data_IF_326201370686
#
_entry.id   IF_326201370686
#
_cell.length_a   1.000
_cell.length_b   1.000
_cell.length_c   1.000
_cell.angle_alpha   90.00
_cell.angle_beta   90.00
_cell.angle_gamma   90.00
#
_symmetry.space_group_name_H-M   'P 1'
#
loop_
_entity.id
_entity.type
_entity.pdbx_description
1 polymer ?
#
# COMPACT_ATOMS: atom_id res chain seq x y z
N UNK A 1 13.16 19.36 18.25
CA UNK A 1 13.41 19.46 17.26
C UNK A 1 14.62 20.08 16.67
N UNK A 2 14.79 19.48 15.58
CA UNK A 2 16.56 20.03 15.01
C UNK A 2 15.57 20.39 13.45
N UNK A 3 15.76 22.24 13.80
CA UNK A 3 15.63 23.08 12.65
C UNK A 3 16.77 22.51 11.82
N UNK A 4 16.14 22.29 10.68
CA UNK A 4 16.55 22.09 9.37
C UNK A 4 16.07 23.42 8.10
N UNK A 5 17.00 24.55 7.87
CA UNK A 5 16.54 24.81 6.16
C UNK A 5 16.30 24.29 5.21
N UNK A 6 14.99 24.40 5.26
CA UNK A 6 13.97 23.91 3.63
C UNK A 6 13.67 24.64 2.49
N UNK A 7 13.77 24.41 1.51
CA UNK A 7 13.50 25.88 0.52
C UNK A 7 11.65 25.25 0.46
N UNK A 8 11.32 26.34 0.98
CA UNK A 8 9.83 26.67 1.11
C UNK A 8 9.28 27.77 -0.12
N UNK A 9 9.55 28.10 -0.18
CA UNK A 9 9.16 28.81 -1.55
C UNK A 9 10.00 29.60 -2.41
N UNK A 10 9.77 29.48 -3.74
CA UNK A 10 10.92 30.48 -4.78
C UNK A 10 10.71 31.46 -4.82
N UNK A 11 11.65 32.43 -5.02
CA UNK A 11 11.88 33.64 -5.07
C UNK A 11 11.41 33.86 -6.79
N UNK A 12 10.52 34.71 -7.48
CA UNK A 12 10.62 34.91 -9.22
C UNK A 12 9.83 33.72 -9.61
N UNK A 13 8.96 32.75 -9.30
CA UNK A 13 8.72 31.46 -9.99
C UNK A 13 8.33 31.70 -11.40
N UNK A 14 7.94 33.33 -11.83
CA UNK A 14 7.46 32.84 -13.22
C UNK A 14 8.40 33.21 -14.14
N UNK A 15 9.68 34.01 -13.68
CA UNK A 15 10.87 33.96 -14.91
C UNK A 15 11.43 32.60 -14.72
N UNK A 16 10.95 31.35 -13.72
CA UNK A 16 11.62 30.15 -13.50
C UNK A 16 11.18 29.61 -14.05
N UNK A 17 9.94 29.52 -14.15
CA UNK A 17 8.79 29.11 -15.00
C UNK A 17 8.87 29.04 -16.67
N UNK A 18 9.04 30.38 -17.04
CA UNK A 18 9.39 30.88 -18.43
C UNK A 18 10.49 30.18 -18.50
N UNK A 19 12.15 30.48 -18.01
CA UNK A 19 13.15 29.39 -18.31
C UNK A 19 13.08 28.01 -18.34
N UNK A 20 12.12 27.37 -17.56
CA UNK A 20 11.90 25.56 -17.99
C UNK A 20 10.86 25.46 -18.94
N UNK A 21 10.00 26.09 -19.00
CA UNK A 21 9.01 26.15 -20.13
C UNK A 21 10.20 26.07 -21.53
N UNK A 22 11.28 26.36 -22.16
CA UNK A 22 12.27 26.92 -23.14
C UNK A 22 12.72 25.36 -23.40
N UNK A 23 12.87 24.47 -22.16
CA UNK A 23 13.70 23.40 -22.60
C UNK A 23 12.55 21.77 -22.10
N UNK A 24 11.57 22.26 -21.70
CA UNK A 24 10.71 21.27 -20.96
C UNK A 24 9.10 21.24 -21.60
N UNK A 25 8.67 20.39 -22.38
CA UNK A 25 7.22 19.99 -22.61
C UNK A 25 6.57 19.40 -21.49
N UNK A 26 5.35 20.51 -21.19
CA UNK A 26 4.74 19.93 -20.06
C UNK A 26 3.35 19.88 -20.27
N UNK A 27 3.11 18.12 -19.75
CA UNK A 27 1.54 17.65 -20.77
C UNK A 27 1.05 17.34 -19.15
N UNK A 28 -0.19 18.37 -19.01
CA UNK A 28 -1.21 17.92 -17.49
C UNK A 28 -2.01 16.78 -18.50
N UNK A 29 -2.80 16.22 -17.07
CA UNK A 29 -3.21 15.08 -17.66
C UNK A 29 -4.80 15.39 -18.11
N UNK A 30 -5.14 16.53 -18.37
CA UNK A 30 -6.24 17.62 -19.07
C UNK A 30 -5.58 17.81 -20.17
N UNK A 31 -4.54 18.23 -20.72
CA UNK A 31 -3.98 18.86 -22.17
C UNK A 31 -4.04 17.21 -23.12
N UNK A 32 -3.38 16.12 -21.76
CA UNK A 32 -3.80 14.66 -22.94
C UNK A 32 -4.72 14.04 -22.99
N UNK A 33 -6.00 14.58 -23.00
CA UNK A 33 -7.63 14.43 -23.21
C UNK A 33 -7.31 12.62 -22.92
N UNK A 34 -6.67 11.97 -22.22
CA UNK A 34 -6.86 10.37 -22.08
C UNK A 34 -8.12 9.92 -21.80
N UNK A 35 -8.37 8.80 -22.86
CA UNK A 35 -10.01 8.03 -22.20
C UNK A 35 -9.57 7.57 -20.95
N UNK A 36 -10.67 8.52 -19.82
CA UNK A 36 -10.53 7.68 -18.55
C UNK A 36 -12.10 7.34 -18.52
N UNK A 37 -11.93 6.23 -17.94
CA UNK A 37 -13.21 5.50 -17.60
C UNK A 37 -14.14 6.42 -16.71
N UNK A 38 -15.11 5.90 -17.34
CA UNK A 38 -16.21 6.25 -15.88
C UNK A 38 -15.78 5.54 -14.57
N UNK A 39 -15.70 6.10 -13.52
CA UNK A 39 -15.61 5.33 -12.04
C UNK A 39 -16.05 5.22 -10.98
N UNK A 40 -16.61 4.56 -9.83
CA UNK A 40 -17.14 5.09 -8.67
C UNK A 40 -16.23 4.38 -7.64
N UNK A 41 -15.98 5.24 -6.47
CA UNK A 41 -15.10 5.47 -5.60
C UNK A 41 -15.54 4.70 -4.43
N UNK A 42 -15.48 3.33 -3.82
CA UNK A 42 -16.18 3.15 -2.35
C UNK A 42 -14.68 2.81 -1.33
N UNK A 43 -15.31 4.01 -0.27
CA UNK A 43 -14.40 3.53 0.96
C UNK A 43 -14.73 2.48 1.62
N UNK A 44 -14.16 1.50 2.23
CA UNK A 44 -14.25 0.43 3.36
C UNK A 44 -13.82 0.78 4.34
N UNK A 45 -13.97 1.46 5.52
CA UNK A 45 -13.46 1.88 6.66
C UNK A 45 -13.80 0.36 8.00
N UNK A 46 -12.80 -0.15 8.24
CA UNK A 46 -12.69 -0.87 9.37
C UNK A 46 -11.97 -0.50 10.71
N UNK A 47 -13.12 -0.93 11.41
CA UNK A 47 -12.47 -0.63 12.69
C UNK A 47 -10.91 -1.56 13.18
N UNK A 48 -10.57 -1.07 14.25
CA UNK A 48 -9.38 -1.73 14.35
C UNK A 48 -9.50 -2.92 15.35
N UNK A 49 -8.79 -3.58 15.35
CA UNK A 49 -8.97 -4.45 16.49
C UNK A 49 -8.37 -4.62 17.46
N UNK A 50 -8.55 -5.29 18.70
CA UNK A 50 -7.71 -5.15 19.72
C UNK A 50 -6.29 -5.15 19.90
N UNK A 51 -5.72 -6.13 19.30
CA UNK A 51 -4.58 -6.69 19.01
C UNK A 51 -3.82 -5.41 18.18
N UNK A 52 -4.65 -4.69 17.28
CA UNK A 52 -4.11 -3.49 16.44
C UNK A 52 -4.12 -2.14 17.67
N UNK A 53 -5.33 -1.85 18.34
CA UNK A 53 -4.94 -0.99 19.08
C UNK A 53 -4.09 -1.15 20.61
N UNK A 54 -3.46 -2.25 20.56
CA UNK A 54 -2.31 -2.37 21.66
C UNK A 54 -1.21 -1.84 21.01
N UNK A 55 -0.65 -2.05 19.97
CA UNK A 55 0.30 -2.28 19.11
C UNK A 55 0.52 -0.83 18.70
N UNK A 56 -0.88 -0.12 18.52
CA UNK A 56 -0.92 1.39 18.46
C UNK A 56 -0.75 2.20 19.93
N UNK A 57 -0.97 1.60 20.80
CA UNK A 57 -0.76 2.11 22.32
C UNK A 57 1.29 1.91 22.05
N UNK A 58 1.69 1.34 21.96
CA UNK A 58 3.00 1.03 21.97
C UNK A 58 3.42 2.33 21.39
N UNK A 59 3.29 2.58 19.99
CA UNK A 59 3.49 3.35 19.12
C UNK A 59 3.58 5.12 19.80
N UNK A 60 2.37 4.89 20.43
CA UNK A 60 2.35 6.57 21.53
C UNK A 60 3.05 6.69 22.31
N UNK A 61 3.89 5.20 23.23
CA UNK A 61 4.19 5.27 24.15
C UNK A 61 5.80 5.83 23.29
N UNK A 62 6.44 5.45 23.22
CA UNK A 62 7.65 5.17 22.16
C UNK A 62 8.21 6.66 21.34
N UNK A 63 6.47 7.01 20.44
CA UNK A 63 7.01 8.59 20.10
C UNK A 63 6.99 9.59 20.93
N UNK A 64 6.18 9.11 22.54
CA UNK A 64 6.63 10.23 23.49
C UNK A 64 7.96 10.23 24.18
N UNK A 65 8.38 9.04 24.05
CA UNK A 65 10.13 8.92 24.29
C UNK A 65 10.94 9.49 23.47
N UNK A 66 10.71 9.32 22.37
CA UNK A 66 11.72 10.15 21.38
C UNK A 66 11.60 11.68 21.45
N UNK A 67 10.44 11.87 21.57
CA UNK A 67 10.35 13.70 21.53
C UNK A 67 11.00 13.99 22.70
N UNK A 68 10.74 13.21 24.20
CA UNK A 68 11.07 13.57 25.42
C UNK A 68 12.83 13.32 25.06
N UNK A 69 13.64 12.68 24.23
CA UNK A 69 14.60 12.36 23.91
C UNK A 69 15.14 11.51 25.09
N UNK A 70 14.42 10.32 25.46
CA UNK A 70 14.87 9.07 26.79
C UNK A 70 15.13 8.16 25.58
N UNK A 71 15.29 8.14 24.08
CA UNK A 71 16.13 6.83 23.57
C UNK A 71 16.88 7.62 22.24
N UNK A 72 17.62 7.25 21.99
CA UNK A 72 19.00 7.52 20.63
C UNK A 72 18.19 7.41 19.48
N UNK A 73 18.54 8.07 19.06
CA UNK A 73 17.94 7.85 17.07
C UNK A 73 18.30 6.70 16.48
N UNK A 74 19.44 6.40 16.72
CA UNK A 74 19.98 5.25 16.15
C UNK A 74 18.81 4.01 16.73
N UNK A 75 18.42 3.54 17.93
CA UNK A 75 17.63 2.85 18.57
C UNK A 75 16.46 2.93 17.99
N UNK A 76 15.86 4.41 18.31
CA UNK A 76 14.08 4.10 17.56
C UNK A 76 13.94 5.72 17.44
N UNK A 77 12.85 5.93 16.51
CA UNK A 77 13.04 7.22 15.55
C UNK A 77 11.35 7.24 15.01
N UNK A 78 11.10 8.49 14.82
CA UNK A 78 10.22 8.80 14.14
C UNK A 78 9.94 7.85 12.81
N UNK A 79 10.70 7.97 11.57
CA UNK A 79 10.89 7.08 10.71
C UNK A 79 10.61 5.43 10.70
N UNK A 80 11.09 5.06 11.97
CA UNK A 80 10.99 3.48 12.11
C UNK A 80 9.73 3.44 12.65
N UNK A 81 8.98 4.30 13.79
CA UNK A 81 7.66 3.86 13.96
C UNK A 81 6.54 4.02 12.91
N UNK A 82 6.92 5.50 11.91
CA UNK A 82 5.78 5.39 10.84
C UNK A 82 5.65 4.44 10.19
N UNK A 83 6.82 3.66 9.39
CA UNK A 83 7.16 2.92 8.82
C UNK A 83 6.51 1.35 9.60
N UNK A 84 6.65 1.03 10.89
CA UNK A 84 5.95 -0.11 11.52
C UNK A 84 4.56 0.02 11.26
N UNK A 85 3.86 1.34 11.68
CA UNK A 85 2.81 1.67 11.87
C UNK A 85 1.96 1.65 10.88
N UNK A 86 2.58 1.97 9.89
CA UNK A 86 2.03 1.54 8.40
C UNK A 86 2.05 -0.15 7.81
N UNK A 87 2.95 -0.64 8.15
CA UNK A 87 2.73 -2.16 8.10
C UNK A 87 2.02 -2.80 9.03
N UNK A 88 1.63 -2.09 10.11
CA UNK A 88 0.62 -2.68 10.95
C UNK A 88 -1.32 -2.32 10.06
N UNK A 89 -1.07 -1.02 10.16
CA UNK A 89 -2.37 -0.82 9.12
C UNK A 89 -2.36 -1.51 7.77
N UNK A 90 -1.92 -2.49 7.58
CA UNK A 90 -1.93 -2.93 6.57
C UNK A 90 -2.60 -4.41 6.65
N UNK A 91 -1.47 -5.17 7.35
CA UNK A 91 -1.52 -6.46 7.97
C UNK A 91 -0.34 -6.37 8.87
N UNK A 92 -1.28 -6.62 10.31
CA UNK A 92 -0.59 -6.92 11.37
C UNK A 92 0.59 -8.61 11.48
N UNK A 93 0.62 -8.94 10.71
CA UNK A 93 1.33 -10.27 10.39
C UNK A 93 3.13 -9.47 9.74
N UNK A 94 2.89 -8.40 9.54
CA UNK A 94 3.74 -8.06 8.77
C UNK A 94 4.73 -7.15 10.20
N UNK A 95 4.41 -7.46 11.51
CA UNK A 95 5.41 -6.70 12.47
C UNK A 95 5.13 -8.05 13.58
N UNK A 96 4.30 -8.78 13.62
CA UNK A 96 4.29 -10.00 14.50
C UNK A 96 3.98 -11.27 13.63
N UNK A 97 4.74 -12.47 13.53
CA UNK A 97 4.11 -13.22 12.65
C UNK A 97 2.78 -14.09 13.62
N UNK A 98 2.73 -13.88 15.02
CA UNK A 98 1.44 -14.83 15.82
C UNK A 98 0.10 -13.77 15.85
N UNK A 99 0.52 -12.57 14.83
CA UNK A 99 -0.66 -11.41 15.01
C UNK A 99 -1.99 -12.13 14.17
N UNK A 100 -3.24 -11.87 14.64
CA UNK A 100 -4.68 -12.11 13.64
C UNK A 100 -4.23 -11.93 12.64
N UNK A 101 -5.03 -12.88 11.97
CA UNK A 101 -5.27 -12.17 10.60
C UNK A 101 -6.04 -11.10 9.90
N UNK A 102 -5.34 -10.06 9.36
CA UNK A 102 -5.38 -8.68 8.73
C UNK A 102 -7.09 -8.25 8.37
N UNK A 103 -7.84 -7.80 8.97
CA UNK A 103 -9.21 -7.25 8.57
C UNK A 103 -9.11 -6.97 7.33
N UNK A 104 -7.88 -6.22 6.92
CA UNK A 104 -8.23 -5.67 5.50
C UNK A 104 -7.89 -6.57 4.48
N UNK A 105 -7.21 -7.17 4.41
CA UNK A 105 -7.24 -8.53 3.66
C UNK A 105 -8.36 -9.36 3.57
N UNK A 106 -9.05 -9.63 4.96
CA UNK A 106 -10.68 -10.23 4.64
C UNK A 106 -11.31 -9.75 4.26
N UNK A 107 -11.16 -8.45 4.39
CA UNK A 107 -12.50 -7.72 3.75
C UNK A 107 -12.32 -7.27 2.25
N UNK A 108 -10.74 -7.54 1.77
CA UNK A 108 -10.54 -7.63 0.24
C UNK A 108 -10.81 -8.63 -0.49
N UNK A 109 -10.62 -9.79 0.38
CA UNK A 109 -10.81 -10.91 -0.08
C UNK A 109 -12.57 -11.02 -0.32
N UNK A 110 -13.17 -10.62 0.66
CA UNK A 110 -14.95 -10.39 0.51
C UNK A 110 -14.99 -9.80 -0.44
N UNK A 111 -14.73 -8.58 -1.02
CA UNK A 111 -15.06 -7.57 -2.07
C UNK A 111 -14.10 -8.21 -3.29
N UNK A 112 -13.31 -8.35 -3.78
CA UNK A 112 -13.08 -9.23 -5.02
C UNK A 112 -13.74 -10.98 -5.23
N UNK A 113 -14.22 -11.35 -4.00
CA UNK A 113 -14.77 -12.53 -4.08
C UNK A 113 -16.50 -12.45 -4.76
N UNK A 114 -17.15 -11.15 -4.23
CA UNK A 114 -18.36 -11.21 -4.76
C UNK A 114 -18.26 -10.28 -6.12
N UNK A 115 -17.64 -9.68 -6.25
CA UNK A 115 -16.96 -8.93 -7.63
C UNK A 115 -17.08 -10.28 -8.70
N UNK A 116 -15.95 -11.46 -8.29
CA UNK A 116 -16.13 -12.54 -9.28
C UNK A 116 -17.10 -13.23 -9.49
N UNK A 117 -17.93 -13.31 -8.32
CA UNK A 117 -19.23 -14.08 -8.30
C UNK A 117 -19.92 -13.19 -9.59
N UNK A 118 -19.92 -11.84 -8.87
CA UNK A 118 -21.11 -10.93 -9.95
C UNK A 118 -20.72 -11.05 -11.09
N UNK A 119 -19.59 -11.42 -11.61
CA UNK A 119 -19.27 -10.48 -12.89
C UNK A 119 -18.93 -12.19 -13.40
N UNK A 120 -18.93 -13.23 -12.87
CA UNK A 120 -18.90 -14.67 -13.40
C UNK A 120 -19.15 -15.01 -14.99
N UNK A 121 -20.24 -14.30 -15.69
CA UNK A 121 -20.54 -15.05 -16.91
C UNK A 121 -19.54 -13.74 -18.12
N UNK A 122 -19.57 -12.40 -17.36
CA UNK A 122 -19.10 -11.80 -18.13
C UNK A 122 -17.45 -11.49 -18.07
N UNK A 123 -16.70 -12.55 -17.08
CA UNK A 123 -15.33 -12.88 -17.01
C UNK A 123 -14.80 -11.87 -16.61
N UNK A 124 -15.29 -10.56 -15.83
CA UNK A 124 -14.49 -9.04 -15.34
C UNK A 124 -13.50 -9.51 -14.71
N UNK A 125 -12.39 -8.53 -14.96
CA UNK A 125 -11.27 -8.61 -14.28
C UNK A 125 -11.10 -7.60 -12.99
N UNK A 126 -10.03 -7.93 -12.42
CA UNK A 126 -10.11 -7.30 -11.07
C UNK A 126 -8.74 -7.35 -10.88
N UNK A 127 -8.18 -6.00 -10.55
CA UNK A 127 -6.96 -5.43 -10.24
C UNK A 127 -6.77 -4.98 -9.19
N UNK A 128 -5.88 -5.65 -7.66
CA UNK A 128 -5.71 -5.43 -6.45
C UNK A 128 -3.90 -4.99 -6.27
N UNK A 129 -4.17 -3.41 -5.75
CA UNK A 129 -2.80 -3.01 -5.84
C UNK A 129 -2.42 -2.72 -4.04
N UNK A 130 -1.82 -3.52 -3.55
CA UNK A 130 -0.54 -3.23 -2.76
C UNK A 130 1.05 -3.33 -2.61
N UNK A 131 1.53 -2.09 -2.07
CA UNK A 131 2.64 -1.56 -1.82
C UNK A 131 3.33 -2.29 -0.80
N UNK A 132 2.79 -2.70 0.14
CA UNK A 132 3.56 -3.71 1.42
C UNK A 132 3.21 -5.22 1.37
N UNK A 133 4.19 -5.84 1.90
CA UNK A 133 4.42 -7.37 2.39
C UNK A 133 4.20 -8.05 0.55
N UNK A 134 5.20 -7.35 -0.19
CA UNK A 134 5.30 -7.91 -1.57
C UNK A 134 5.80 -8.62 -1.58
N UNK A 135 6.09 -9.82 -2.58
CA UNK A 135 6.30 -11.28 -2.56
C UNK A 135 8.05 -10.81 -2.64
N UNK A 136 9.00 -11.56 -2.09
CA UNK A 136 10.59 -11.15 -2.08
C UNK A 136 11.20 -13.05 -2.36
N UNK A 137 12.33 -12.69 -3.42
CA UNK A 137 13.05 -13.70 -3.69
C UNK A 137 13.36 -14.71 -2.48
N UNK A 138 13.22 -15.51 -2.16
CA UNK A 138 13.76 -16.43 -1.05
C UNK A 138 12.60 -16.60 0.09
N UNK A 139 11.53 -15.69 -0.33
CA UNK A 139 10.74 -15.90 1.10
C UNK A 139 9.89 -16.41 0.57
N UNK A 140 8.94 -17.51 0.95
CA UNK A 140 7.57 -18.50 0.81
C UNK A 140 6.76 -17.11 0.72
N UNK A 141 5.67 -17.28 -0.69
CA UNK A 141 4.91 -16.27 -1.30
C UNK A 141 3.47 -16.29 0.22
N UNK A 142 3.41 -17.24 1.03
CA UNK A 142 2.23 -17.66 1.81
C UNK A 142 2.73 -16.64 2.99
N UNK A 143 3.68 -16.15 3.73
CA UNK A 143 4.56 -15.41 4.40
C UNK A 143 4.18 -14.03 4.30
N UNK A 144 4.19 -13.79 2.97
CA UNK A 144 3.63 -11.99 2.80
C UNK A 144 2.32 -12.01 2.53
N UNK A 145 1.66 -10.96 2.61
CA UNK A 145 0.06 -10.50 2.54
C UNK A 145 -0.26 -10.48 1.18
N UNK A 146 0.13 -10.71 0.30
CA UNK A 146 -0.37 -11.21 -1.15
C UNK A 146 -0.37 -12.54 -1.33
N UNK A 147 0.36 -13.81 -0.23
CA UNK A 147 0.41 -15.34 -0.10
C UNK A 147 -1.47 -15.17 0.82
N UNK A 148 -1.87 -14.37 1.88
CA UNK A 148 -2.65 -14.58 2.72
C UNK A 148 -3.77 -13.93 1.76
N UNK A 149 -4.31 -12.67 1.11
CA UNK A 149 -4.57 -12.89 0.03
C UNK A 149 -5.55 -13.88 -0.95
N UNK A 150 -4.72 -14.64 -1.58
CA UNK A 150 -4.54 -15.34 -2.26
C UNK A 150 -5.39 -16.52 -1.16
N UNK A 151 -4.84 -16.70 0.05
CA UNK A 151 -5.37 -18.29 0.25
C UNK A 151 -6.59 -17.68 0.64
N UNK A 152 -6.91 -16.14 0.79
CA UNK A 152 -8.31 -16.01 1.65
C UNK A 152 -9.09 -15.78 0.29
N UNK A 153 -8.75 -15.54 -1.16
CA UNK A 153 -9.51 -15.94 -1.83
C UNK A 153 -9.93 -17.42 -2.79
N UNK A 154 -9.17 -18.13 -2.47
CA UNK A 154 -9.04 -19.75 -2.64
C UNK A 154 -9.58 -20.32 -1.73
N UNK A 155 -10.09 -20.03 -0.78
CA UNK A 155 -10.81 -20.63 0.44
C UNK A 155 -12.20 -20.07 0.45
N UNK A 156 -12.46 -19.01 -0.48
CA UNK A 156 -13.60 -18.28 -0.54
C UNK A 156 -14.35 -19.26 -2.12
N UNK A 157 -13.21 -19.96 -2.54
CA UNK A 157 -13.78 -20.44 -3.81
C UNK A 157 -13.64 -19.70 -5.43
N UNK A 158 -11.86 -18.89 -5.45
CA UNK A 158 -12.09 -18.74 -6.70
C UNK A 158 -10.59 -19.22 -6.83
N UNK A 159 -10.53 -19.62 -8.64
CA UNK A 159 -9.68 -21.08 -8.49
C UNK A 159 -8.29 -20.68 -8.56
N UNK A 160 -7.21 -20.77 -8.14
CA UNK A 160 -5.71 -20.86 -7.75
C UNK A 160 -5.42 -19.83 -9.63
N UNK A 161 -5.71 -20.68 -10.40
CA UNK A 161 -4.89 -20.45 -11.94
C UNK A 161 -5.76 -19.36 -12.10
N UNK A 162 -6.78 -18.66 -11.60
CA UNK A 162 -7.18 -17.33 -12.14
C UNK A 162 -6.77 -16.35 -11.57
N UNK A 163 -5.83 -16.46 -10.04
CA UNK A 163 -5.06 -15.36 -9.58
C UNK A 163 -3.69 -15.01 -10.18
N UNK A 164 -3.45 -14.37 -10.77
CA UNK A 164 -1.66 -13.80 -11.26
C UNK A 164 -1.23 -12.87 -10.14
N UNK A 165 -0.04 -12.63 -9.96
CA UNK A 165 1.09 -11.91 -9.10
C UNK A 165 1.84 -11.21 -10.36
N UNK A 166 1.81 -10.20 -10.68
CA UNK A 166 3.02 -9.48 -11.57
C UNK A 166 3.93 -9.37 -10.98
N UNK A 167 4.31 -9.90 -10.17
CA UNK A 167 5.78 -9.90 -9.53
C UNK A 167 6.52 -11.36 -9.67
N UNK A 168 5.90 -12.05 -9.83
CA UNK A 168 6.21 -13.46 -10.38
C UNK A 168 6.76 -13.56 -12.03
N UNK A 169 6.24 -12.54 -12.85
CA UNK A 169 6.86 -12.07 -14.47
C UNK A 169 7.63 -11.02 -14.31
N UNK A 170 8.87 -12.13 -14.84
CA UNK A 170 10.21 -11.65 -14.77
C UNK A 170 10.49 -10.75 -16.04
N UNK A 171 9.96 -11.08 -17.13
CA UNK A 171 10.40 -9.99 -18.46
C UNK A 171 9.15 -8.93 -18.96
N UNK A 172 9.04 -8.31 -19.43
CA UNK A 172 7.96 -7.28 -20.07
C UNK A 172 7.23 -8.21 -20.94
N UNK A 173 7.89 -9.27 -21.88
CA UNK A 173 6.43 -10.34 -22.28
C UNK A 173 6.06 -11.28 -21.94
N UNK A 174 5.91 -11.51 -20.60
CA UNK A 174 5.28 -12.20 -19.39
C UNK A 174 4.39 -11.33 -19.01
N UNK A 175 4.70 -10.00 -18.57
CA UNK A 175 3.68 -9.04 -18.24
C UNK A 175 2.88 -8.69 -18.78
N UNK A 176 2.95 -8.97 -20.20
CA UNK A 176 1.81 -8.15 -21.03
C UNK A 176 0.61 -9.65 -21.20
N UNK A 177 1.32 -10.99 -20.92
CA UNK A 177 0.59 -12.05 -21.60
C UNK A 177 -0.33 -12.62 -20.11
#
# INVERSE_FOLDING_TARGET
>A
YRMKNRLSKFDNLPELMKMFSHFTDVQTGDMLKLPVPEHTMHNVALEPDEFTQDIMMTFVERAAAIRDRQVEPEIDNMLKITNEARKLALDPKLIDNDAPMSRKVEACAENVYNIYKNTTETRGTQLVFCDLGTPKDGVDINDTTYGRLINALVEKGVKRDEIAVIHTAKTDVQKAD
#
